data_IF_583114559092
#
_entry.id   IF_583114559092
#
_cell.length_a   1.000
_cell.length_b   1.000
_cell.length_c   1.000
_cell.angle_alpha   90.00
_cell.angle_beta   90.00
_cell.angle_gamma   90.00
#
_symmetry.space_group_name_H-M   'P 1'
#
loop_
_entity.id
_entity.type
_entity.pdbx_description
1 polymer ?
#
# COMPACT_ATOMS: atom_id res chain seq x y z
N UNK A 1 34.45 47.82 8.79
CA UNK A 1 35.10 48.57 9.06
C UNK A 1 36.70 49.49 8.88
N UNK A 2 37.24 48.37 8.04
CA UNK A 2 38.81 49.13 7.80
C UNK A 2 38.21 49.37 5.67
N UNK A 3 37.53 48.89 5.45
CA UNK A 3 37.21 49.42 3.61
C UNK A 3 36.48 50.62 3.71
N UNK A 4 35.60 51.19 4.93
CA UNK A 4 34.80 52.62 5.10
C UNK A 4 35.95 53.41 5.52
N UNK A 5 36.81 52.77 6.03
CA UNK A 5 37.86 53.82 6.84
C UNK A 5 38.73 54.34 5.72
N UNK A 6 39.37 53.20 4.81
CA UNK A 6 40.01 53.26 3.86
C UNK A 6 39.50 54.07 2.35
N UNK A 7 38.22 53.97 2.43
CA UNK A 7 37.33 54.79 1.57
C UNK A 7 37.38 56.61 1.82
N UNK A 8 37.32 57.04 3.14
CA UNK A 8 37.66 57.94 4.04
C UNK A 8 38.72 58.50 3.53
N UNK A 9 39.95 57.83 3.89
CA UNK A 9 41.07 58.05 3.65
C UNK A 9 41.56 58.89 2.53
N UNK A 10 41.39 57.93 1.48
CA UNK A 10 40.98 57.89 -0.20
C UNK A 10 40.39 59.30 -0.17
N UNK A 11 38.93 59.73 0.09
CA UNK A 11 38.26 60.72 -0.31
C UNK A 11 39.32 61.98 0.00
N UNK A 12 39.91 61.89 1.73
CA UNK A 12 40.23 62.84 2.48
C UNK A 12 41.77 63.23 1.15
N UNK A 13 42.49 62.25 0.96
CA UNK A 13 43.58 62.37 -0.57
C UNK A 13 43.14 63.07 -1.33
N UNK A 14 42.14 62.68 -2.17
CA UNK A 14 41.54 63.34 -3.57
C UNK A 14 41.06 65.15 -2.81
N UNK A 15 40.66 64.93 -1.60
CA UNK A 15 40.50 66.73 -1.24
C UNK A 15 41.71 67.22 -0.80
N UNK A 16 42.60 66.51 -0.44
CA UNK A 16 44.16 67.52 -0.69
C UNK A 16 44.36 67.39 -1.99
N UNK A 17 44.57 67.07 -2.73
CA UNK A 17 44.79 66.89 -4.37
C UNK A 17 43.98 67.94 -4.87
N UNK A 18 43.01 68.60 -4.76
CA UNK A 18 41.85 68.96 -5.53
C UNK A 18 42.26 70.53 -4.47
N UNK A 19 42.68 70.64 -3.15
CA UNK A 19 43.28 71.96 -3.12
C UNK A 19 44.76 72.16 -3.71
N UNK A 20 45.56 71.80 -3.54
CA UNK A 20 46.58 71.37 -4.21
C UNK A 20 46.74 71.83 -5.66
N UNK A 21 45.97 70.99 -6.35
CA UNK A 21 45.48 71.50 -7.71
C UNK A 21 44.64 73.02 -8.00
N UNK A 22 44.27 73.19 -7.36
CA UNK A 22 43.56 75.08 -7.04
C UNK A 22 44.93 76.08 -6.50
N UNK A 23 46.09 75.41 -6.11
CA UNK A 23 46.57 76.09 -5.39
C UNK A 23 47.60 76.28 -6.70
N UNK A 24 48.15 75.45 -7.68
CA UNK A 24 49.11 75.38 -8.81
C UNK A 24 48.24 76.03 -10.17
N UNK A 25 46.98 76.01 -10.04
CA UNK A 25 46.25 76.60 -11.21
C UNK A 25 46.43 78.79 -10.47
N UNK A 26 46.62 78.73 -9.47
CA UNK A 26 46.76 80.18 -8.88
C UNK A 26 48.29 80.52 -9.42
N UNK A 27 49.13 79.98 -8.76
CA UNK A 27 50.51 79.97 -9.20
C UNK A 27 50.21 80.22 -10.85
N UNK A 28 50.05 79.30 -12.05
CA UNK A 28 49.82 79.30 -13.17
C UNK A 28 49.08 80.61 -13.76
N UNK A 29 48.13 80.91 -12.80
CA UNK A 29 47.65 82.56 -13.63
C UNK A 29 48.27 83.22 -12.93
N UNK A 30 48.92 83.58 -12.21
CA UNK A 30 49.99 84.30 -11.81
C UNK A 30 50.73 84.31 -12.33
N UNK A 31 51.82 83.04 -12.81
CA UNK A 31 52.91 83.28 -13.63
C UNK A 31 52.33 83.92 -14.94
N UNK A 32 51.23 83.76 -15.48
CA UNK A 32 50.75 84.03 -17.14
C UNK A 32 50.36 85.63 -16.65
N UNK A 33 50.13 86.52 -15.55
CA UNK A 33 50.05 87.84 -15.47
C UNK A 33 51.89 88.48 -15.26
N UNK A 34 52.39 87.90 -14.69
CA UNK A 34 53.86 88.40 -14.72
C UNK A 34 54.81 88.01 -16.02
N UNK A 35 54.37 87.51 -17.12
CA UNK A 35 54.80 87.24 -18.58
C UNK A 35 55.84 85.84 -17.99
N UNK A 36 55.78 85.49 -16.92
CA UNK A 36 56.71 84.37 -16.84
C UNK A 36 56.29 83.24 -17.20
N UNK A 37 57.33 82.16 -17.49
CA UNK A 37 57.30 80.64 -17.87
C UNK A 37 56.84 79.73 -16.57
N UNK A 38 55.52 78.92 -17.77
CA UNK A 38 54.50 78.24 -17.17
C UNK A 38 55.45 77.30 -16.31
N UNK A 39 55.40 77.21 -14.89
CA UNK A 39 55.56 76.35 -14.43
C UNK A 39 54.85 75.06 -14.78
N UNK A 40 55.40 73.94 -14.61
CA UNK A 40 55.32 72.74 -15.27
C UNK A 40 55.30 71.12 -13.71
N UNK A 41 54.27 70.63 -13.23
CA UNK A 41 54.58 69.87 -12.47
C UNK A 41 53.69 68.66 -12.97
N UNK A 42 54.93 67.74 -13.98
CA UNK A 42 54.53 66.72 -14.33
C UNK A 42 53.91 64.97 -12.74
N UNK A 43 54.69 65.35 -11.97
CA UNK A 43 54.17 64.60 -10.43
C UNK A 43 52.89 64.71 -10.01
N UNK A 44 52.12 66.33 -10.19
CA UNK A 44 51.15 66.26 -9.85
C UNK A 44 50.11 65.46 -10.81
N UNK A 45 49.89 65.32 -12.12
CA UNK A 45 49.30 64.72 -13.15
C UNK A 45 49.21 63.39 -12.82
N UNK A 46 50.54 62.56 -12.64
CA UNK A 46 50.83 61.11 -11.79
C UNK A 46 50.23 61.00 -10.40
N UNK A 47 50.38 61.48 -10.08
CA UNK A 47 49.58 61.82 -8.69
C UNK A 47 48.16 61.85 -8.59
N UNK A 48 47.64 62.93 -9.49
CA UNK A 48 45.61 62.89 -10.05
C UNK A 48 45.61 61.28 -10.50
N UNK A 49 46.28 60.43 -11.21
CA UNK A 49 45.80 59.27 -11.98
C UNK A 49 46.00 58.31 -11.10
N UNK A 50 47.22 58.16 -10.16
CA UNK A 50 47.15 57.49 -9.23
C UNK A 50 46.02 57.39 -8.12
N UNK A 51 45.90 58.96 -7.42
CA UNK A 51 44.40 59.01 -6.56
C UNK A 51 43.15 58.66 -7.20
N UNK A 52 42.92 58.83 -8.33
CA UNK A 52 42.07 58.59 -9.18
C UNK A 52 41.77 56.70 -9.46
N UNK A 53 42.73 56.28 -9.89
CA UNK A 53 42.95 54.81 -9.87
C UNK A 53 42.19 54.12 -8.40
N UNK A 54 42.85 54.62 -7.41
CA UNK A 54 42.71 53.85 -6.31
C UNK A 54 41.23 53.81 -5.39
N UNK A 55 41.03 55.51 -6.04
CA UNK A 55 39.38 55.94 -5.29
C UNK A 55 38.42 54.86 -6.38
N UNK A 56 39.10 54.71 -7.57
CA UNK A 56 37.81 53.86 -8.71
C UNK A 56 37.76 52.12 -7.86
N UNK A 57 39.22 51.61 -7.54
CA UNK A 57 39.08 50.41 -6.66
C UNK A 57 38.42 50.27 -5.62
N UNK A 58 38.97 51.33 -4.50
CA UNK A 58 37.53 51.11 -3.49
C UNK A 58 36.45 51.97 -3.64
N UNK A 59 36.09 52.34 -4.28
CA UNK A 59 34.62 52.64 -4.86
C UNK A 59 33.62 51.05 -5.16
N UNK A 60 34.71 50.65 -6.30
CA UNK A 60 34.41 48.96 -7.01
C UNK A 60 34.03 47.81 -5.66
N UNK A 61 35.30 48.37 -4.25
CA UNK A 61 34.71 47.36 -3.40
C UNK A 61 33.40 47.39 -2.67
N UNK A 62 33.53 48.89 -2.58
CA UNK A 62 32.34 49.34 -1.15
C UNK A 62 30.88 48.89 -2.19
N UNK A 63 30.47 48.58 -3.18
CA UNK A 63 29.88 48.70 -4.26
C UNK A 63 29.79 46.44 -3.68
N UNK A 64 30.89 46.04 -4.35
CA UNK A 64 30.58 44.59 -3.95
C UNK A 64 30.04 44.21 -2.78
N UNK A 65 31.20 45.21 -1.41
CA UNK A 65 30.17 45.21 -0.14
C UNK A 65 29.02 44.96 0.33
N UNK A 66 28.58 45.75 -0.40
CA UNK A 66 27.08 46.24 -0.24
C UNK A 66 26.31 45.01 -1.01
N UNK A 67 26.64 44.81 -2.17
CA UNK A 67 25.38 44.01 -2.70
C UNK A 67 25.77 42.49 -1.96
N UNK A 68 27.10 42.30 -2.16
CA UNK A 68 27.27 40.56 -1.23
C UNK A 68 26.75 41.33 0.40
N UNK A 69 26.63 41.99 1.23
CA UNK A 69 26.04 41.86 2.37
C UNK A 69 24.49 42.28 2.62
N UNK A 70 23.90 42.82 1.53
CA UNK A 70 22.26 42.38 1.10
C UNK A 70 22.22 40.88 0.94
N UNK A 71 22.74 39.91 0.31
CA UNK A 71 22.84 38.64 -0.13
C UNK A 71 22.98 37.86 1.39
N UNK A 72 23.97 38.04 1.68
CA UNK A 72 25.12 37.55 3.25
C UNK A 72 23.29 37.10 4.35
N UNK A 73 23.19 38.48 4.33
CA UNK A 73 21.81 38.85 5.83
C UNK A 73 20.84 38.07 4.65
N UNK A 74 20.00 37.70 3.90
CA UNK A 74 18.48 36.84 3.98
C UNK A 74 18.83 35.78 4.44
N UNK A 75 17.44 35.45 5.27
CA UNK A 75 17.27 34.26 6.12
C UNK A 75 17.94 33.17 5.04
N UNK A 76 17.88 31.94 5.74
CA UNK A 76 18.70 30.59 5.12
C UNK A 76 17.52 30.03 4.22
N UNK A 77 16.45 29.86 5.15
CA UNK A 77 15.47 29.31 4.52
C UNK A 77 14.77 29.75 3.31
N UNK A 78 15.00 31.08 3.06
CA UNK A 78 14.48 31.49 1.53
C UNK A 78 15.23 31.94 0.54
N UNK A 79 17.07 32.02 0.91
CA UNK A 79 18.34 31.96 -0.08
C UNK A 79 18.03 30.72 -0.36
N UNK A 80 18.02 29.59 -0.23
CA UNK A 80 18.58 27.96 -0.54
C UNK A 80 17.37 27.50 -1.45
N UNK A 81 16.77 28.08 -1.74
CA UNK A 81 15.80 27.71 -2.47
C UNK A 81 16.21 27.95 -4.21
N UNK A 82 16.85 29.83 -3.85
CA UNK A 82 17.42 30.55 -4.58
C UNK A 82 19.00 30.86 -5.13
N UNK A 83 19.81 29.63 -4.85
CA UNK A 83 21.15 29.92 -4.59
C UNK A 83 21.88 30.71 -5.62
N UNK A 84 21.14 30.52 -7.14
CA UNK A 84 21.42 30.86 -8.46
C UNK A 84 21.50 32.43 -8.16
N UNK A 85 20.87 32.73 -7.63
CA UNK A 85 21.18 34.48 -7.35
C UNK A 85 22.65 34.55 -6.59
N UNK A 86 23.44 33.75 -5.71
CA UNK A 86 24.77 33.87 -5.48
C UNK A 86 25.70 33.39 -6.61
N UNK A 87 25.16 32.79 -7.84
CA UNK A 87 26.14 32.05 -8.84
C UNK A 87 26.09 33.41 -9.95
N UNK A 88 24.98 34.15 -9.88
CA UNK A 88 24.23 34.95 -10.96
C UNK A 88 25.41 36.35 -10.29
N UNK A 89 25.59 36.64 -9.26
CA UNK A 89 26.36 37.58 -7.96
C UNK A 89 27.92 37.25 -8.92
N UNK A 90 28.33 35.86 -8.38
CA UNK A 90 29.63 36.07 -8.64
C UNK A 90 30.25 35.46 -10.10
N UNK A 91 29.23 35.49 -11.05
CA UNK A 91 29.49 35.74 -12.81
C UNK A 91 29.39 37.35 -12.97
N UNK A 92 28.26 38.21 -12.29
CA UNK A 92 28.39 39.29 -12.29
C UNK A 92 29.92 40.08 -11.87
N UNK A 93 30.31 40.16 -10.83
CA UNK A 93 31.79 40.13 -10.20
C UNK A 93 32.55 39.58 -10.68
N UNK A 94 32.90 38.45 -11.46
CA UNK A 94 34.09 37.99 -12.38
C UNK A 94 34.14 39.02 -13.18
N UNK A 95 33.14 38.92 -14.04
CA UNK A 95 33.81 39.92 -15.37
C UNK A 95 33.76 41.49 -15.06
N UNK A 96 33.46 41.84 -14.34
CA UNK A 96 33.57 43.46 -13.55
C UNK A 96 34.97 43.58 -13.43
N UNK A 97 35.54 42.48 -13.16
CA UNK A 97 37.08 42.69 -12.47
C UNK A 97 37.88 42.45 -13.64
N UNK A 98 37.85 41.40 -14.23
CA UNK A 98 37.86 40.70 -15.28
C UNK A 98 39.42 41.83 -16.27
N UNK A 99 38.81 42.81 -16.62
CA UNK A 99 39.33 44.01 -17.80
C UNK A 99 40.03 44.91 -16.58
N UNK A 100 40.07 44.81 -15.17
CA UNK A 100 40.96 45.98 -14.61
C UNK A 100 42.00 45.33 -14.35
N UNK A 101 42.97 46.56 -14.17
CA UNK A 101 44.56 46.67 -13.75
C UNK A 101 45.07 46.22 -12.01
N UNK A 102 45.70 45.18 -12.14
CA UNK A 102 45.83 44.29 -10.78
C UNK A 102 46.40 45.10 -9.52
N UNK A 103 45.41 45.83 -8.98
CA UNK A 103 45.74 46.21 -7.87
C UNK A 103 45.36 45.14 -6.20
N UNK A 104 45.81 45.95 -4.99
CA UNK A 104 45.77 45.32 -3.97
C UNK A 104 43.93 44.57 -3.66
N UNK A 105 43.21 45.74 -4.06
CA UNK A 105 41.40 45.34 -4.04
C UNK A 105 40.99 44.50 -5.27
N UNK A 106 41.45 44.42 -6.36
CA UNK A 106 41.48 43.69 -7.60
C UNK A 106 41.67 42.30 -7.25
N UNK A 107 42.76 41.97 -6.42
CA UNK A 107 43.33 40.89 -6.06
C UNK A 107 42.49 40.16 -5.11
N UNK A 108 41.93 40.84 -4.29
CA UNK A 108 41.09 40.50 -2.74
C UNK A 108 40.12 39.76 -3.22
N UNK A 109 39.33 40.91 -4.02
CA UNK A 109 37.67 40.63 -4.69
C UNK A 109 38.14 39.29 -5.68
N UNK A 110 39.08 39.23 -6.67
CA UNK A 110 39.27 37.82 -7.11
C UNK A 110 39.50 36.70 -6.48
N UNK A 111 40.65 36.59 -4.91
CA UNK A 111 40.39 35.80 -4.02
C UNK A 111 39.21 35.48 -3.68
N UNK A 112 38.21 36.48 -2.96
CA UNK A 112 37.25 35.78 -2.25
C UNK A 112 36.01 35.73 -3.39
N UNK A 113 35.88 35.95 -4.43
CA UNK A 113 34.89 35.82 -5.61
C UNK A 113 35.31 33.74 -5.51
N UNK A 114 36.40 33.52 -6.35
CA UNK A 114 37.08 32.18 -6.21
C UNK A 114 36.69 31.42 -4.78
N UNK A 115 36.87 31.97 -3.53
CA UNK A 115 36.39 31.34 -2.55
C UNK A 115 34.57 31.38 -2.25
N UNK A 116 34.58 31.71 -3.03
CA UNK A 116 33.10 31.71 -2.68
C UNK A 116 32.30 30.72 -3.72
N UNK A 117 32.59 30.83 -4.77
CA UNK A 117 32.67 29.84 -6.14
C UNK A 117 32.76 28.51 -5.68
N UNK A 118 34.19 27.99 -4.65
CA UNK A 118 34.05 26.86 -4.33
C UNK A 118 33.06 26.76 -3.78
N UNK A 119 32.37 27.45 -2.52
CA UNK A 119 31.89 27.12 -1.28
C UNK A 119 30.36 26.89 -1.94
N UNK A 120 29.61 27.53 -3.13
CA UNK A 120 28.60 27.45 -3.93
C UNK A 120 28.06 25.92 -3.61
N UNK A 121 28.43 24.99 -4.55
CA UNK A 121 27.72 23.74 -4.82
C UNK A 121 27.78 23.18 -3.21
N UNK A 122 28.65 23.32 -2.23
CA UNK A 122 28.76 22.84 -0.75
C UNK A 122 27.15 23.21 0.14
N UNK A 123 26.96 24.61 -0.45
CA UNK A 123 25.90 24.69 0.17
C UNK A 123 24.53 24.34 -0.46
N UNK A 124 24.37 23.99 -1.32
CA UNK A 124 23.58 22.94 -1.93
C UNK A 124 23.34 21.63 -1.44
N UNK A 125 24.18 20.78 -0.68
CA UNK A 125 24.11 19.96 0.24
C UNK A 125 23.42 19.77 1.39
N UNK A 126 23.88 21.41 2.16
CA UNK A 126 23.53 21.79 3.58
C UNK A 126 22.21 22.23 3.49
N UNK A 127 21.19 21.84 2.95
CA UNK A 127 19.71 22.74 2.18
C UNK A 127 18.93 22.29 3.48
N UNK A 128 19.15 21.20 3.82
CA UNK A 128 18.67 20.10 4.65
C UNK A 128 17.12 20.46 4.69
N UNK A 129 16.54 19.46 3.78
CA UNK A 129 14.64 19.80 3.35
C UNK A 129 14.50 18.84 4.21
N UNK A 130 14.81 17.64 4.75
CA UNK A 130 14.33 16.84 5.39
C UNK A 130 14.68 16.74 6.98
N UNK A 131 15.36 17.95 7.84
CA UNK A 131 16.07 17.92 8.69
C UNK A 131 14.47 18.84 9.90
N UNK A 132 14.65 17.59 11.00
CA UNK A 132 14.01 17.93 12.33
C UNK A 132 14.58 18.78 12.85
N UNK A 133 14.28 19.71 13.89
CA UNK A 133 15.01 20.58 15.05
C UNK A 133 16.12 19.69 15.61
N UNK A 134 15.90 18.47 15.46
CA UNK A 134 17.25 17.76 16.24
C UNK A 134 18.39 17.63 15.34
N UNK A 135 17.86 17.54 13.44
CA UNK A 135 19.06 18.00 12.56
C UNK A 135 19.73 18.87 12.60
N UNK A 136 19.07 19.94 12.58
CA UNK A 136 19.19 21.62 12.74
C UNK A 136 20.60 21.34 13.78
N UNK A 137 20.18 21.09 15.07
CA UNK A 137 20.85 21.21 16.19
C UNK A 137 22.07 20.43 15.90
N UNK A 138 21.94 19.27 15.55
CA UNK A 138 23.39 18.73 15.24
C UNK A 138 23.94 19.43 14.02
N UNK A 139 23.49 19.96 13.00
CA UNK A 139 24.52 20.51 11.99
C UNK A 139 25.25 21.86 12.36
N UNK A 140 24.20 22.53 13.08
CA UNK A 140 25.05 23.78 13.72
C UNK A 140 26.14 23.27 14.73
N UNK A 141 26.26 22.33 15.28
CA UNK A 141 27.09 21.89 15.89
C UNK A 141 28.43 21.13 15.08
N UNK A 142 27.72 20.89 14.22
CA UNK A 142 28.86 19.88 13.15
C UNK A 142 30.10 21.41 12.65
N UNK A 143 28.89 22.46 12.56
CA UNK A 143 29.51 24.15 11.63
C UNK A 143 30.20 24.98 12.94
N UNK A 144 29.74 24.41 14.09
CA UNK A 144 30.03 25.20 15.13
C UNK A 144 29.84 26.61 15.31
N UNK A 145 28.43 26.92 15.04
CA UNK A 145 27.70 28.10 14.56
C UNK A 145 27.38 28.83 16.43
N UNK A 146 27.31 29.97 16.32
CA UNK A 146 27.67 30.78 17.39
C UNK A 146 25.83 30.43 18.55
N UNK A 147 26.01 30.19 19.93
CA UNK A 147 25.01 30.18 20.78
C UNK A 147 23.78 31.21 20.33
N UNK A 148 23.13 30.11 20.34
CA UNK A 148 21.67 31.32 20.17
C UNK A 148 21.29 31.07 18.63
N UNK A 149 22.24 30.64 17.92
CA UNK A 149 21.66 30.65 16.18
C UNK A 149 21.08 29.25 16.18
N UNK A 150 19.38 29.59 15.67
CA UNK A 150 17.84 28.97 15.77
C UNK A 150 17.68 28.73 14.33
N UNK A 151 16.33 27.89 13.87
CA UNK A 151 16.26 27.81 12.56
C UNK A 151 15.61 29.41 11.92
N UNK A 152 15.24 29.93 13.08
CA UNK A 152 13.84 31.41 12.94
C UNK A 152 15.31 32.67 12.44
N UNK A 153 16.38 32.66 12.97
CA UNK A 153 17.63 33.62 12.38
C UNK A 153 18.34 33.17 11.89
N UNK A 154 18.42 32.35 11.11
CA UNK A 154 19.41 31.60 10.31
C UNK A 154 19.83 32.66 9.27
N UNK A 155 20.80 32.99 8.44
CA UNK A 155 21.18 33.37 7.51
C UNK A 155 22.38 32.94 6.49
N UNK A 156 22.56 33.48 5.05
CA UNK A 156 23.33 33.16 4.78
C UNK A 156 24.83 33.44 5.27
N UNK A 157 24.83 34.22 5.85
CA UNK A 157 26.16 34.53 6.33
C UNK A 157 26.95 33.55 6.83
N UNK A 158 26.30 33.12 7.66
CA UNK A 158 26.75 31.82 8.75
C UNK A 158 27.38 30.89 8.04
N UNK A 159 26.86 29.89 7.08
CA UNK A 159 27.21 29.36 6.52
C UNK A 159 28.85 29.37 5.58
N UNK A 160 28.29 31.00 4.80
CA UNK A 160 30.02 31.34 4.15
C UNK A 160 31.07 31.55 5.13
N UNK A 161 30.93 32.16 6.45
CA UNK A 161 31.72 32.39 7.46
C UNK A 161 32.41 30.97 7.92
N UNK A 162 31.53 29.90 8.01
CA UNK A 162 31.97 28.17 8.47
C UNK A 162 32.17 28.06 7.24
N UNK A 163 32.77 28.21 6.16
CA UNK A 163 32.87 27.20 4.85
C UNK A 163 33.67 26.84 4.62
N UNK A 164 34.74 27.04 5.36
CA UNK A 164 35.88 25.99 5.48
C UNK A 164 35.67 24.71 6.57
N UNK A 165 34.75 24.85 7.28
CA UNK A 165 33.87 24.00 8.40
C UNK A 165 33.30 22.54 7.49
N UNK A 166 32.41 23.39 6.17
CA UNK A 166 31.40 23.04 5.84
C UNK A 166 31.97 22.01 5.07
N UNK A 167 33.28 22.60 3.65
CA UNK A 167 33.85 21.57 3.40
C UNK A 167 34.98 20.23 4.08
N UNK A 168 35.57 20.86 4.77
CA UNK A 168 36.28 19.68 5.66
C UNK A 168 35.43 18.82 6.34
N UNK A 169 33.64 19.08 7.09
CA UNK A 169 33.06 18.18 7.32
C UNK A 169 31.65 17.57 6.38
N UNK A 170 32.25 17.70 5.38
CA UNK A 170 31.34 17.39 4.11
C UNK A 170 30.34 15.97 4.53
N UNK A 171 31.49 14.61 4.47
CA UNK A 171 30.87 13.69 5.16
C UNK A 171 30.33 13.74 6.03
N UNK A 172 30.34 14.30 7.05
CA UNK A 172 29.32 14.20 8.39
C UNK A 172 28.33 14.58 7.82
N UNK A 173 28.45 15.98 7.35
CA UNK A 173 26.90 16.91 6.44
C UNK A 173 26.42 15.40 6.13
N UNK A 174 26.95 14.87 4.70
CA UNK A 174 26.18 14.13 3.61
C UNK A 174 25.24 12.64 4.86
N UNK A 175 26.51 12.65 5.85
CA UNK A 175 25.70 11.32 6.49
C UNK A 175 24.47 11.71 7.45
N UNK A 176 24.57 12.95 7.82
CA UNK A 176 23.61 13.35 8.45
C UNK A 176 21.90 13.80 7.73
N UNK A 177 22.40 14.23 6.29
CA UNK A 177 21.45 14.40 5.43
C UNK A 177 20.86 12.95 5.21
N UNK A 178 21.87 11.41 4.95
CA UNK A 178 20.84 10.71 4.46
C UNK A 178 20.40 10.06 5.72
N UNK A 179 20.66 10.02 7.14
CA UNK A 179 19.87 9.61 8.23
C UNK A 179 18.75 10.73 8.05
N UNK A 180 18.70 12.10 7.78
CA UNK A 180 17.31 12.83 7.86
C UNK A 180 16.40 12.20 6.98
N UNK A 181 16.80 12.36 5.65
CA UNK A 181 16.29 11.71 4.81
C UNK A 181 15.18 10.18 4.78
N UNK A 182 16.22 8.97 5.69
CA UNK A 182 15.66 8.08 5.92
C UNK A 182 15.00 7.79 6.84
N UNK A 183 14.97 8.80 8.46
CA UNK A 183 14.08 9.18 8.92
C UNK A 183 12.88 9.95 8.98
N UNK A 184 12.73 10.72 8.12
CA UNK A 184 11.58 11.15 7.38
C UNK A 184 10.67 10.05 6.66
N UNK A 185 11.34 9.41 5.56
CA UNK A 185 10.51 8.22 4.78
C UNK A 185 9.57 7.39 5.80
N UNK A 186 10.44 6.84 6.85
CA UNK A 186 9.95 5.72 7.85
C UNK A 186 9.13 6.19 8.49
N UNK A 187 8.96 7.86 8.75
CA UNK A 187 7.97 8.35 9.37
C UNK A 187 6.62 8.48 8.58
N UNK A 188 6.96 8.70 7.35
CA UNK A 188 5.94 8.84 6.12
C UNK A 188 5.40 7.38 5.91
N UNK A 189 6.09 6.72 5.91
CA UNK A 189 5.10 4.87 6.08
C UNK A 189 4.79 4.63 7.17
N UNK A 190 5.01 4.82 8.56
CA UNK A 190 4.40 4.96 9.22
C UNK A 190 3.32 5.64 9.79
N UNK A 191 2.81 6.97 9.17
CA UNK A 191 2.35 7.65 9.07
C UNK A 191 0.55 7.21 7.91
N UNK A 192 1.10 6.49 6.69
CA UNK A 192 1.00 6.10 6.36
C UNK A 192 -0.03 4.61 6.65
N UNK A 193 0.89 4.00 7.10
CA UNK A 193 -0.26 2.70 7.83
C UNK A 193 -0.96 2.78 8.64
N UNK A 194 -0.86 4.18 9.82
CA UNK A 194 -1.68 4.68 10.43
C UNK A 194 -2.65 5.11 9.85
N UNK A 195 -2.83 6.07 8.57
CA UNK A 195 -3.99 6.50 8.00
C UNK A 195 -5.03 5.30 7.55
N UNK A 196 -3.70 4.04 6.99
CA UNK A 196 -4.71 2.98 5.79
C UNK A 196 -5.23 2.35 7.50
N UNK A 197 -4.65 2.03 8.33
CA UNK A 197 -6.15 1.48 9.85
C UNK A 197 -6.91 1.98 10.11
N UNK A 198 -6.99 3.63 10.03
CA UNK A 198 -8.23 4.47 10.24
C UNK A 198 -9.52 4.39 9.42
N UNK A 199 -8.52 4.25 7.64
CA UNK A 199 -9.71 4.51 6.63
C UNK A 199 -10.29 3.13 6.36
N UNK A 200 -9.71 1.76 6.39
CA UNK A 200 -9.75 0.40 5.77
C UNK A 200 -10.57 -0.22 6.75
N UNK A 201 -12.16 -0.43 6.38
CA UNK A 201 -12.96 -1.09 7.21
C UNK A 201 -13.03 -2.46 5.85
N UNK A 202 -13.70 -3.61 6.49
CA UNK A 202 -14.56 -4.47 5.90
C UNK A 202 -15.47 -4.14 5.39
N UNK A 203 -15.89 -4.66 3.78
CA UNK A 203 -16.91 -4.72 3.08
C UNK A 203 -17.59 -5.94 3.05
N UNK A 204 -18.70 -5.56 3.75
CA UNK A 204 -19.75 -6.74 4.71
C UNK A 204 -21.19 -6.70 3.52
N UNK A 205 -21.75 -7.82 3.55
CA UNK A 205 -22.73 -8.70 2.09
C UNK A 205 -23.68 -9.26 3.54
N UNK A 206 -24.86 -9.10 3.57
CA UNK A 206 -26.16 -10.03 4.28
C UNK A 206 -25.92 -11.65 3.50
N UNK A 207 -26.24 -12.13 4.24
CA UNK A 207 -26.65 -13.67 3.62
C UNK A 207 -27.67 -13.62 4.75
N UNK A 208 -28.69 -15.29 4.26
CA UNK A 208 -29.31 -15.86 5.31
C UNK A 208 -29.26 -17.25 5.30
N UNK A 209 -29.06 -17.83 6.51
CA UNK A 209 -28.52 -18.75 7.29
C UNK A 209 -29.52 -19.83 6.58
N UNK A 210 -29.42 -21.07 6.85
CA UNK A 210 -30.69 -22.23 7.03
C UNK A 210 -31.90 -22.11 8.09
N UNK A 211 -31.37 -21.55 8.68
CA UNK A 211 -32.74 -21.46 9.54
C UNK A 211 -33.56 -19.66 9.47
N UNK A 212 -33.12 -18.97 8.46
CA UNK A 212 -33.52 -17.68 8.09
C UNK A 212 -33.46 -16.83 8.50
N UNK A 213 -31.69 -16.85 9.57
CA UNK A 213 -31.06 -15.72 10.55
C UNK A 213 -30.51 -15.25 9.74
N UNK A 214 -30.32 -13.43 9.33
CA UNK A 214 -29.51 -13.05 8.67
C UNK A 214 -28.16 -13.20 9.62
N UNK A 215 -26.88 -13.31 8.76
CA UNK A 215 -25.25 -13.17 8.70
C UNK A 215 -25.20 -11.91 8.29
N UNK A 216 -23.99 -10.87 8.75
CA UNK A 216 -23.71 -10.65 7.66
C UNK A 216 -21.47 -11.12 7.26
N UNK A 217 -21.71 -11.20 6.02
CA UNK A 217 -20.33 -12.03 5.70
C UNK A 217 -19.40 -11.48 5.17
N UNK A 218 -17.85 -11.03 4.60
CA UNK A 218 -16.97 -10.45 3.99
C UNK A 218 -17.13 -10.91 3.02
N UNK A 219 -16.70 -9.64 2.38
CA UNK A 219 -16.79 -9.94 0.36
C UNK A 219 -15.42 -9.06 -0.06
N UNK A 220 -15.16 -9.17 -0.85
CA UNK A 220 -13.82 -8.60 -1.29
C UNK A 220 -12.10 -9.19 -0.82
N UNK A 221 -12.31 -9.94 -0.32
CA UNK A 221 -10.95 -10.56 0.37
C UNK A 221 -9.60 -10.40 -0.21
N UNK A 222 -9.63 -10.62 -1.52
CA UNK A 222 -8.25 -10.68 -2.20
C UNK A 222 -7.71 -9.06 -2.17
N UNK A 223 -8.64 -8.34 -2.41
CA UNK A 223 -8.05 -6.37 -1.90
C UNK A 223 -7.33 -6.31 -0.81
N UNK A 224 -7.96 -6.93 0.12
CA UNK A 224 -7.70 -6.16 1.66
C UNK A 224 -6.55 -7.41 2.41
N UNK A 225 -6.21 -8.70 1.47
CA UNK A 225 -5.26 -9.33 1.70
C UNK A 225 -3.89 -9.04 1.14
N UNK A 226 -3.99 -8.29 0.13
CA UNK A 226 -3.05 -7.80 -0.88
C UNK A 226 -2.56 -6.78 0.12
N UNK A 227 -3.62 -5.62 0.21
CA UNK A 227 -3.18 -4.18 0.95
C UNK A 227 -2.23 -4.86 2.23
N UNK A 228 -2.92 -5.83 3.14
CA UNK A 228 -2.32 -6.04 4.05
C UNK A 228 -0.35 -6.59 3.76
N UNK A 229 -0.66 -7.64 2.58
CA UNK A 229 0.88 -8.09 2.08
C UNK A 229 1.46 -6.84 1.83
N UNK A 230 1.09 -5.91 1.14
CA UNK A 230 1.88 -4.59 0.63
C UNK A 230 2.46 -4.37 2.20
N UNK A 231 1.33 -3.97 2.65
CA UNK A 231 2.20 -2.72 3.96
C UNK A 231 3.22 -3.99 5.10
N UNK A 232 3.19 -5.00 5.00
CA UNK A 232 3.90 -6.07 5.82
C UNK A 232 5.39 -5.73 4.83
N UNK A 233 5.43 -5.85 3.47
CA UNK A 233 6.70 -5.67 2.80
C UNK A 233 7.35 -4.13 3.11
N UNK A 234 6.23 -3.60 3.50
CA UNK A 234 6.52 -2.19 3.65
C UNK A 234 7.83 -1.55 4.96
N UNK A 235 6.51 -2.45 5.80
CA UNK A 235 7.57 -2.80 7.27
C UNK A 235 8.72 -3.39 7.50
N UNK A 236 8.75 -4.63 6.49
CA UNK A 236 9.94 -5.15 6.53
C UNK A 236 11.37 -4.12 6.23
N UNK A 237 10.88 -3.75 4.68
CA UNK A 237 11.85 -2.49 4.12
C UNK A 237 12.33 -1.65 4.62
N UNK A 238 11.62 -0.79 5.97
CA UNK A 238 11.94 -0.04 6.90
C UNK A 238 12.64 -0.37 7.93
N UNK A 239 12.68 -1.53 8.38
CA UNK A 239 13.22 -2.61 9.81
C UNK A 239 14.73 -2.64 8.49
N UNK A 240 15.30 -2.87 7.98
CA UNK A 240 16.13 -2.68 7.33
C UNK A 240 16.81 -1.82 7.24
N UNK A 241 16.47 -0.59 7.11
CA UNK A 241 17.20 0.91 7.43
C UNK A 241 17.79 0.79 8.69
N UNK A 242 19.14 1.05 8.34
CA UNK A 242 20.31 1.00 9.48
C UNK A 242 19.56 2.70 10.49
N UNK A 243 18.81 3.26 10.09
CA UNK A 243 18.36 4.13 10.99
C UNK A 243 16.94 4.08 11.82
N UNK A 244 16.55 2.85 11.65
CA UNK A 244 15.20 2.41 12.03
C UNK A 244 14.62 2.73 13.61
N UNK A 245 16.56 2.54 14.33
CA UNK A 245 16.88 2.25 15.98
C UNK A 245 15.56 3.11 16.76
N UNK A 246 14.87 4.83 16.53
CA UNK A 246 13.82 5.32 16.92
C UNK A 246 12.59 4.84 16.93
N UNK A 247 12.34 3.60 15.63
CA UNK A 247 11.08 3.18 15.33
C UNK A 247 11.04 2.05 15.84
N UNK A 248 11.26 1.02 16.70
CA UNK A 248 11.30 -0.08 16.98
C UNK A 248 9.90 -0.66 17.50
N UNK A 249 9.70 0.43 18.51
CA UNK A 249 8.77 -0.01 19.46
C UNK A 249 7.12 0.30 18.88
N UNK A 250 7.44 1.45 18.03
CA UNK A 250 6.09 1.60 16.91
C UNK A 250 5.96 -0.03 15.82
N UNK A 251 7.16 -0.07 15.28
CA UNK A 251 7.24 -1.03 14.00
C UNK A 251 7.06 -2.44 14.65
N UNK A 252 7.44 -2.40 15.74
CA UNK A 252 6.89 -3.97 16.54
C UNK A 252 5.50 -4.28 16.57
N UNK A 253 4.82 -2.91 16.97
CA UNK A 253 3.46 -3.22 17.15
C UNK A 253 2.93 -3.52 15.95
N UNK A 254 3.23 -2.67 14.93
CA UNK A 254 2.93 -3.13 13.75
C UNK A 254 2.83 -4.11 12.71
N UNK A 255 4.03 -4.60 13.40
CA UNK A 255 4.85 -5.84 12.95
C UNK A 255 3.46 -7.31 13.38
N UNK A 256 3.30 -6.86 14.82
CA UNK A 256 2.50 -8.22 15.36
C UNK A 256 0.62 -7.92 14.94
N UNK A 257 0.62 -6.70 14.60
CA UNK A 257 -1.01 -6.36 13.83
C UNK A 257 -1.06 -7.17 12.42
N UNK A 258 -0.36 -6.83 11.84
CA UNK A 258 -0.07 -7.11 10.43
C UNK A 258 0.28 -8.44 10.35
N UNK A 259 0.98 -9.14 11.01
CA UNK A 259 0.77 -10.82 11.07
C UNK A 259 0.03 -11.58 11.56
N UNK A 260 -1.16 -11.04 12.33
CA UNK A 260 -2.32 -11.09 12.66
C UNK A 260 -3.11 -11.36 11.96
N UNK A 261 -3.04 -10.17 11.29
CA UNK A 261 -4.17 -9.65 9.52
C UNK A 261 -4.02 -10.56 8.72
N UNK A 262 -2.59 -10.92 8.48
CA UNK A 262 -2.16 -11.81 7.43
C UNK A 262 -2.63 -13.39 7.36
N UNK A 263 -2.31 -13.52 8.54
CA UNK A 263 -2.25 -15.07 8.86
C UNK A 263 -3.80 -15.17 9.21
N UNK A 264 -4.72 -14.50 10.17
CA UNK A 264 -6.10 -14.52 10.44
C UNK A 264 -7.03 -14.15 9.19
N UNK A 265 -6.78 -13.43 8.17
CA UNK A 265 -7.57 -13.57 7.32
C UNK A 265 -7.60 -14.35 6.26
N UNK A 266 -6.83 -14.92 6.07
CA UNK A 266 -6.70 -15.75 5.25
C UNK A 266 -7.27 -17.41 5.93
N UNK A 267 -6.89 -17.60 7.07
CA UNK A 267 -7.58 -18.91 7.61
C UNK A 267 -9.16 -18.24 8.09
N UNK A 268 -9.79 -17.13 8.42
CA UNK A 268 -11.08 -16.86 8.38
C UNK A 268 -11.81 -16.94 6.94
N UNK A 269 -10.98 -16.54 5.82
CA UNK A 269 -11.88 -16.65 4.51
C UNK A 269 -12.05 -18.17 4.23
N UNK A 270 -11.05 -19.08 4.13
CA UNK A 270 -11.10 -20.68 4.35
C UNK A 270 -12.19 -21.02 4.98
N UNK A 271 -12.69 -20.71 6.68
CA UNK A 271 -13.40 -20.93 7.45
C UNK A 271 -15.06 -20.76 6.62
N UNK A 272 -15.16 -19.15 6.29
CA UNK A 272 -16.54 -18.89 5.72
C UNK A 272 -16.33 -19.71 4.64
N UNK A 273 -15.72 -19.79 3.66
CA UNK A 273 -15.91 -20.96 2.69
C UNK A 273 -15.92 -22.12 3.10
N UNK A 274 -15.67 -22.65 3.89
CA UNK A 274 -16.19 -24.47 4.34
C UNK A 274 -17.56 -23.96 5.52
N UNK A 275 -17.91 -23.42 6.20
CA UNK A 275 -18.88 -22.47 6.53
C UNK A 275 -20.19 -22.82 5.57
N UNK A 276 -20.28 -21.58 4.66
CA UNK A 276 -20.97 -21.56 3.81
C UNK A 276 -21.51 -23.22 2.79
N UNK A 277 -20.25 -23.96 2.57
CA UNK A 277 -20.95 -25.29 2.23
C UNK A 277 -21.80 -26.24 3.46
N UNK A 278 -21.16 -25.55 4.76
CA UNK A 278 -21.39 -27.41 5.35
C UNK A 278 -22.98 -26.72 6.53
N UNK A 279 -22.63 -25.26 6.46
CA UNK A 279 -24.00 -24.67 7.17
C UNK A 279 -25.60 -25.33 6.41
N UNK A 280 -25.65 -24.97 5.09
CA UNK A 280 -27.50 -25.46 5.22
C UNK A 280 -27.17 -26.72 5.23
N UNK A 281 -26.13 -27.95 5.49
CA UNK A 281 -26.06 -29.25 5.55
C UNK A 281 -26.89 -29.74 6.71
N UNK A 282 -25.86 -29.50 7.41
CA UNK A 282 -25.66 -29.68 9.27
C UNK A 282 -27.09 -28.64 9.61
N UNK A 283 -27.34 -27.25 9.12
CA UNK A 283 -28.68 -26.94 9.97
C UNK A 283 -29.40 -27.51 10.01
N UNK A 284 -30.10 -28.27 8.44
CA UNK A 284 -31.22 -29.29 8.85
C UNK A 284 -30.88 -30.50 9.46
N UNK A 285 -30.04 -30.51 10.69
CA UNK A 285 -29.59 -31.42 11.06
C UNK A 285 -29.40 -32.96 10.57
N UNK A 286 -28.11 -32.79 9.36
CA UNK A 286 -27.70 -33.90 8.96
C UNK A 286 -26.12 -34.41 9.70
N UNK A 287 -26.39 -35.80 9.93
CA UNK A 287 -25.18 -35.99 10.96
C UNK A 287 -25.06 -35.92 12.01
N UNK A 288 -25.69 -36.30 13.06
CA UNK A 288 -26.24 -36.21 14.49
C UNK A 288 -24.55 -36.27 15.46
N UNK A 289 -23.90 -37.19 14.67
CA UNK A 289 -22.68 -37.70 15.54
C UNK A 289 -21.40 -36.26 15.56
N UNK A 290 -21.89 -35.61 14.65
CA UNK A 290 -20.43 -34.29 14.13
C UNK A 290 -21.17 -33.19 14.33
N UNK A 291 -22.95 -33.36 14.32
CA UNK A 291 -23.78 -31.89 14.54
C UNK A 291 -23.24 -31.04 16.06
N UNK A 292 -22.92 -32.00 17.44
CA UNK A 292 -22.52 -30.52 18.42
C UNK A 292 -20.92 -30.52 18.05
N UNK A 293 -20.44 -30.66 17.44
CA UNK A 293 -18.70 -30.06 16.59
C UNK A 293 -19.03 -28.88 15.82
N UNK A 294 -20.40 -28.57 15.01
CA UNK A 294 -20.35 -27.86 13.96
C UNK A 294 -21.37 -26.67 14.14
N UNK A 295 -22.20 -26.64 15.12
CA UNK A 295 -22.53 -26.11 16.56
C UNK A 295 -21.82 -25.03 17.31
N UNK A 296 -20.04 -25.57 17.63
CA UNK A 296 -19.62 -24.45 18.15
C UNK A 296 -18.93 -24.10 17.43
N UNK A 297 -18.48 -24.52 16.40
CA UNK A 297 -18.14 -24.09 15.06
C UNK A 297 -18.76 -22.36 14.81
N UNK A 298 -19.82 -23.16 14.24
CA UNK A 298 -21.26 -22.02 14.42
C UNK A 298 -21.06 -21.20 14.63
N UNK A 299 -21.12 -21.29 16.26
CA UNK A 299 -21.22 -20.00 17.20
C UNK A 299 -19.83 -19.29 17.15
N UNK A 300 -18.69 -20.13 17.28
CA UNK A 300 -17.61 -19.35 17.37
C UNK A 300 -17.76 -18.46 15.88
N UNK A 301 -17.53 -18.48 15.14
CA UNK A 301 -17.71 -18.22 13.77
C UNK A 301 -18.73 -16.70 13.97
N UNK A 302 -20.10 -16.71 13.92
CA UNK A 302 -21.18 -15.81 14.76
C UNK A 302 -20.40 -15.07 15.51
N UNK A 303 -19.69 -15.36 16.60
CA UNK A 303 -18.82 -14.37 17.60
C UNK A 303 -18.46 -13.43 17.09
N UNK A 304 -16.76 -14.48 15.83
CA UNK A 304 -16.58 -13.24 15.02
C UNK A 304 -16.76 -12.46 14.78
N UNK A 305 -18.22 -12.58 13.26
CA UNK A 305 -18.19 -11.68 12.74
C UNK A 305 -19.31 -10.87 13.89
N UNK A 306 -19.87 -11.15 14.58
CA UNK A 306 -20.22 -10.37 14.96
C UNK A 306 -19.50 -8.93 15.89
N UNK A 307 -18.40 -9.56 15.93
CA UNK A 307 -17.26 -8.82 16.74
C UNK A 307 -16.69 -7.70 15.42
N UNK A 308 -16.70 -8.39 14.11
CA UNK A 308 -16.21 -7.15 12.72
C UNK A 308 -17.48 -6.07 12.70
N UNK A 309 -18.41 -6.88 13.24
CA UNK A 309 -19.95 -6.00 12.45
C UNK A 309 -20.00 -4.68 13.62
N UNK A 310 -19.37 -4.91 14.97
CA UNK A 310 -19.20 -3.80 15.85
C UNK A 310 -18.18 -3.13 15.25
N UNK A 311 -16.98 -3.18 15.00
CA UNK A 311 -15.76 -2.44 14.82
C UNK A 311 -15.27 -3.29 13.17
N UNK A 312 -15.78 -2.45 12.64
CA UNK A 312 -15.63 -2.82 10.98
C UNK A 312 -14.00 -2.58 10.58
N UNK A 313 -13.12 -2.06 11.19
CA UNK A 313 -12.31 -1.23 10.78
C UNK A 313 -11.12 -2.88 10.87
N UNK A 314 -10.23 -2.89 9.66
CA UNK A 314 -9.88 -3.96 9.73
C UNK A 314 -8.57 -4.34 10.32
N UNK A 315 -8.24 -3.64 11.23
CA UNK A 315 -6.97 -3.57 12.16
C UNK A 315 -7.90 -3.64 14.21
N UNK A 316 -9.01 -4.02 13.98
CA UNK A 316 -9.87 -4.35 14.79
C UNK A 316 -9.92 -5.80 15.07
N UNK A 317 -9.46 -6.63 13.84
CA UNK A 317 -9.94 -7.77 14.00
C UNK A 317 -8.53 -8.66 14.47
N UNK A 318 -7.34 -8.03 14.02
CA UNK A 318 -6.14 -7.89 15.33
C UNK A 318 -6.57 -7.78 16.63
N UNK A 319 -6.88 -7.02 17.00
CA UNK A 319 -7.23 -7.23 18.17
C UNK A 319 -8.35 -7.15 19.73
N UNK A 320 -9.21 -9.03 18.42
CA UNK A 320 -9.56 -10.11 19.31
C UNK A 320 -8.56 -10.77 19.88
N UNK A 321 -8.71 -11.38 21.32
CA UNK A 321 -8.05 -12.05 21.60
C UNK A 321 -8.23 -13.54 21.32
N UNK A 322 -7.26 -14.06 21.56
CA UNK A 322 -7.06 -15.46 21.13
C UNK A 322 -7.37 -15.79 19.30
N UNK A 323 -7.86 -14.57 18.76
CA UNK A 323 -8.02 -15.29 17.12
C UNK A 323 -7.74 -16.09 16.93
N UNK A 324 -5.31 -15.95 16.84
CA UNK A 324 -4.90 -16.96 15.88
C UNK A 324 -4.90 -18.30 16.53
N UNK A 325 -5.48 -18.63 18.11
CA UNK A 325 -5.50 -20.00 18.55
C UNK A 325 -7.22 -20.44 17.94
N UNK A 326 -7.79 -19.41 17.88
CA UNK A 326 -9.69 -20.13 17.79
C UNK A 326 -9.44 -20.15 16.37
N UNK A 327 -8.95 -19.91 15.21
CA UNK A 327 -9.49 -19.96 13.57
C UNK A 327 -8.56 -21.04 13.43
N UNK A 328 -7.16 -21.99 13.75
CA UNK A 328 -6.96 -23.25 13.11
C UNK A 328 -7.67 -24.18 14.01
N UNK A 329 -8.28 -24.00 15.53
CA UNK A 329 -9.20 -25.00 15.92
C UNK A 329 -10.37 -25.28 14.87
N UNK A 330 -10.96 -24.18 14.94
CA UNK A 330 -12.32 -23.97 13.84
C UNK A 330 -12.17 -24.69 12.55
N UNK A 331 -10.87 -24.22 11.78
CA UNK A 331 -10.60 -24.61 10.78
C UNK A 331 -10.04 -26.87 10.39
N UNK A 332 -9.84 -27.19 11.83
CA UNK A 332 -9.52 -28.41 12.46
C UNK A 332 -11.24 -29.09 12.47
N UNK A 333 -11.53 -28.42 13.05
CA UNK A 333 -13.56 -29.44 13.49
C UNK A 333 -14.44 -29.25 12.19
N UNK A 334 -14.00 -27.81 11.42
CA UNK A 334 -14.65 -28.11 9.59
C UNK A 334 -13.74 -29.04 8.86
N UNK A 335 -12.60 -29.19 8.68
CA UNK A 335 -12.64 -30.52 8.24
C UNK A 335 -12.55 -31.85 8.82
N UNK A 336 -12.94 -32.07 10.14
CA UNK A 336 -13.21 -33.22 10.87
C UNK A 336 -14.80 -33.29 10.21
N UNK A 337 -15.67 -32.24 9.91
CA UNK A 337 -17.27 -32.54 10.00
C UNK A 337 -17.02 -32.68 8.19
N UNK A 338 -16.43 -32.26 7.41
CA UNK A 338 -16.16 -32.55 5.75
C UNK A 338 -15.71 -33.81 5.75
N UNK A 339 -14.95 -34.52 6.34
CA UNK A 339 -14.48 -35.72 6.20
C UNK A 339 -15.79 -36.92 7.17
N UNK A 340 -16.06 -36.86 7.90
CA UNK A 340 -16.94 -37.20 8.30
C UNK A 340 -18.45 -37.14 7.65
N UNK A 341 -18.52 -36.26 6.76
CA UNK A 341 -19.19 -36.01 5.52
C UNK A 341 -19.35 -36.45 4.35
N UNK A 342 -18.25 -36.43 3.83
CA UNK A 342 -17.37 -37.54 2.87
C UNK A 342 -17.70 -38.61 2.91
N UNK A 343 -17.21 -39.57 4.52
CA UNK A 343 -17.16 -40.24 4.72
C UNK A 343 -18.67 -41.31 4.61
N UNK A 344 -20.04 -40.82 5.10
CA UNK A 344 -21.39 -40.93 4.76
C UNK A 344 -21.46 -41.16 3.48
N UNK A 345 -21.37 -39.69 2.93
CA UNK A 345 -21.87 -39.96 1.03
C UNK A 345 -20.91 -41.04 0.50
N UNK A 346 -19.70 -41.62 0.91
CA UNK A 346 -19.24 -42.71 0.26
C UNK A 346 -19.96 -43.75 0.56
N UNK A 347 -20.12 -44.38 2.00
CA UNK A 347 -20.57 -45.11 2.62
C UNK A 347 -22.33 -45.19 1.70
N UNK A 348 -23.02 -43.92 1.53
CA UNK A 348 -24.28 -43.90 0.41
C UNK A 348 -23.95 -44.58 -0.55
N UNK A 349 -23.04 -44.58 -1.42
CA UNK A 349 -22.53 -44.35 -2.90
C UNK A 349 -22.15 -45.97 -2.97
N UNK A 350 -21.57 -46.49 -1.67
CA UNK A 350 -21.07 -48.10 -1.83
C UNK A 350 -22.34 -48.80 -1.66
N UNK A 351 -23.48 -48.57 -1.04
CA UNK A 351 -24.79 -49.26 -1.12
C UNK A 351 -25.41 -48.99 -2.45
N UNK A 352 -25.31 -48.44 -3.19
CA UNK A 352 -25.98 -47.62 -4.33
C UNK A 352 -25.21 -47.38 -5.41
N UNK A 353 -24.24 -47.93 -6.23
CA UNK A 353 -23.57 -47.80 -6.79
C UNK A 353 -23.78 -46.62 -7.85
N UNK A 354 -24.87 -46.35 -8.20
CA UNK A 354 -25.68 -45.24 -9.62
C UNK A 354 -25.45 -43.93 -8.64
N UNK A 355 -25.45 -43.60 -7.59
CA UNK A 355 -24.96 -42.29 -6.72
C UNK A 355 -23.22 -41.56 -7.54
N UNK A 356 -22.40 -42.50 -7.73
CA UNK A 356 -21.55 -42.02 -8.82
C UNK A 356 -21.44 -41.38 -9.77
N UNK A 357 -22.82 -40.89 -10.25
CA UNK A 357 -23.51 -40.33 -11.52
C UNK A 357 -23.58 -38.89 -11.07
N UNK A 358 -23.80 -38.68 -9.74
CA UNK A 358 -24.54 -37.21 -9.29
C UNK A 358 -23.77 -36.93 -8.18
N UNK A 359 -23.67 -35.72 -8.50
CA UNK A 359 -22.14 -34.37 -7.30
C UNK A 359 -23.15 -35.01 -5.90
N UNK A 360 -21.95 -34.34 -4.72
CA UNK A 360 -22.22 -34.16 -3.60
C UNK A 360 -23.19 -33.45 -2.98
N UNK A 361 -23.93 -32.48 -4.15
CA UNK A 361 -24.49 -31.46 -3.37
C UNK A 361 -25.94 -32.27 -4.11
N UNK A 362 -26.31 -32.39 -5.53
CA UNK A 362 -27.35 -33.81 -5.75
C UNK A 362 -27.26 -34.92 -4.46
N UNK A 363 -26.49 -35.82 -4.42
CA UNK A 363 -26.84 -36.59 -3.11
C UNK A 363 -27.06 -36.52 -1.79
N UNK A 364 -26.69 -35.21 -1.52
CA UNK A 364 -27.71 -34.63 -0.62
C UNK A 364 -28.82 -33.86 -0.38
N UNK A 365 -29.21 -33.47 -1.46
CA UNK A 365 -30.37 -32.91 -1.76
C UNK A 365 -31.64 -34.33 -1.77
N UNK A 366 -31.17 -35.48 -2.54
CA UNK A 366 -32.08 -36.50 -2.41
C UNK A 366 -32.06 -37.53 -0.46
N UNK A 367 -30.98 -37.20 0.11
CA UNK A 367 -30.82 -37.95 1.71
C UNK A 367 -31.25 -36.87 2.40
N UNK A 368 -31.66 -35.54 2.05
CA UNK A 368 -31.86 -34.53 3.37
C UNK A 368 -33.77 -34.12 2.62
N UNK A 369 -34.17 -34.77 1.56
CA UNK A 369 -35.32 -34.26 0.84
C UNK A 369 -36.12 -36.01 0.45
N UNK A 370 -35.72 -37.02 1.16
CA UNK A 370 -36.14 -38.34 0.47
C UNK A 370 -37.50 -38.75 0.26
N UNK A 371 -38.38 -37.69 1.12
CA UNK A 371 -39.71 -37.93 0.65
C UNK A 371 -40.16 -36.82 0.01
N UNK A 372 -39.71 -36.37 -0.22
CA UNK A 372 -40.87 -34.92 -1.31
C UNK A 372 -40.37 -35.79 -2.59
N UNK A 373 -41.75 -35.71 -3.61
CA UNK A 373 -41.85 -36.34 -4.92
C UNK A 373 -41.00 -35.46 -5.89
N UNK A 374 -40.97 -34.16 -5.86
CA UNK A 374 -40.67 -33.39 -6.63
C UNK A 374 -39.35 -33.24 -6.82
N UNK A 375 -38.49 -33.55 -5.43
CA UNK A 375 -36.92 -33.61 -5.34
C UNK A 375 -36.53 -35.08 -5.97
N UNK A 376 -37.26 -35.67 -5.76
CA UNK A 376 -37.13 -37.55 -5.71
C UNK A 376 -37.21 -37.36 -7.47
N UNK A 377 -38.37 -37.06 -8.30
CA UNK A 377 -38.53 -36.82 -9.50
C UNK A 377 -37.40 -36.48 -10.42
N UNK A 378 -36.81 -34.80 -9.95
CA UNK A 378 -35.53 -33.85 -10.54
C UNK A 378 -34.59 -34.95 -10.33
N UNK A 379 -34.10 -35.49 -9.77
CA UNK A 379 -32.85 -36.82 -9.48
C UNK A 379 -33.06 -37.58 -10.15
N UNK A 380 -33.97 -38.56 -10.13
CA UNK A 380 -34.61 -40.28 -10.52
C UNK A 380 -34.24 -40.10 -12.18
N UNK A 381 -34.16 -38.77 -12.86
CA UNK A 381 -33.81 -38.94 -14.26
C UNK A 381 -32.25 -38.48 -14.45
N UNK A 382 -31.57 -38.18 -13.44
CA UNK A 382 -29.64 -37.70 -13.79
C UNK A 382 -29.36 -39.25 -13.22
N UNK A 383 -30.36 -40.12 -12.38
CA UNK A 383 -29.77 -41.66 -12.02
C UNK A 383 -30.49 -42.91 -12.86
N UNK A 384 -31.15 -42.41 -13.91
CA UNK A 384 -31.73 -43.75 -14.61
C UNK A 384 -31.92 -42.89 -15.95
N UNK A 385 -30.64 -43.54 -17.09
CA UNK A 385 -31.10 -42.26 -18.35
C UNK A 385 -32.36 -43.34 -19.15
N UNK A 386 -33.06 -44.31 -18.72
CA UNK A 386 -34.16 -44.39 -19.54
C UNK A 386 -35.71 -44.13 -18.37
N UNK A 387 -35.54 -43.54 -17.10
CA UNK A 387 -36.44 -42.95 -16.84
C UNK A 387 -36.97 -41.07 -17.33
N UNK A 388 -37.76 -41.20 -17.58
CA UNK A 388 -38.02 -39.64 -17.48
C UNK A 388 -38.84 -39.13 -16.66
N UNK A 389 -39.93 -39.58 -16.30
CA UNK A 389 -40.93 -39.71 -15.33
C UNK A 389 -41.39 -40.62 -14.19
N UNK A 390 -41.73 -40.78 -12.99
CA UNK A 390 -41.80 -41.95 -12.34
C UNK A 390 -43.53 -41.32 -11.84
N UNK A 391 -44.52 -41.59 -12.06
CA UNK A 391 -46.13 -41.67 -11.25
C UNK A 391 -46.16 -42.03 -9.47
N UNK A 392 -46.46 -41.17 -8.48
CA UNK A 392 -46.63 -41.62 -7.17
C UNK A 392 -48.44 -41.96 -7.26
N UNK A 393 -48.36 -42.98 -6.27
CA UNK A 393 -49.78 -43.16 -5.97
C UNK A 393 -50.63 -41.78 -5.22
N UNK A 394 -51.97 -41.49 -4.99
CA UNK A 394 -52.63 -40.79 -4.55
C UNK A 394 -52.07 -40.40 -3.11
N UNK A 395 -51.62 -40.83 -2.02
CA UNK A 395 -51.17 -40.76 -1.23
C UNK A 395 -49.50 -39.95 -0.84
N UNK A 396 -48.95 -40.44 -2.55
CA UNK A 396 -47.38 -39.91 -2.88
C UNK A 396 -46.34 -40.90 -1.76
N UNK A 397 -46.66 -41.90 -1.33
CA UNK A 397 -45.91 -43.28 -0.56
C UNK A 397 -45.44 -44.35 -1.51
N UNK A 398 -45.64 -44.03 -2.81
CA UNK A 398 -45.78 -45.54 -3.60
C UNK A 398 -45.11 -45.00 -5.01
N UNK A 399 -44.51 -45.54 -5.76
CA UNK A 399 -44.32 -45.54 -7.18
C UNK A 399 -44.95 -46.53 -7.79
N UNK A 400 -46.34 -46.12 -8.39
CA UNK A 400 -47.05 -47.07 -9.34
C UNK A 400 -46.68 -47.80 -11.00
N UNK A 401 -45.87 -46.45 -11.70
CA UNK A 401 -45.47 -46.47 -12.63
C UNK A 401 -44.20 -46.00 -13.32
N UNK A 402 -43.28 -46.11 -14.10
CA UNK A 402 -42.44 -45.26 -14.61
C UNK A 402 -43.01 -44.98 -16.17
N UNK A 403 -42.38 -44.12 -16.48
CA UNK A 403 -42.77 -43.48 -17.77
C UNK A 403 -41.40 -43.11 -18.82
N UNK A 404 -41.05 -43.65 -19.72
CA UNK A 404 -40.15 -43.29 -20.87
C UNK A 404 -40.50 -41.60 -21.50
N UNK A 405 -38.69 -41.08 -21.79
CA UNK A 405 -38.58 -39.77 -22.65
C UNK A 405 -39.84 -40.42 -23.90
N UNK A 406 -40.33 -41.14 -24.41
CA UNK A 406 -41.37 -41.47 -25.79
C UNK A 406 -42.56 -41.46 -25.25
N UNK A 407 -42.64 -41.35 -24.04
CA UNK A 407 -44.29 -41.87 -23.39
C UNK A 407 -44.82 -42.60 -23.12
N UNK A 408 -44.25 -44.02 -23.33
CA UNK A 408 -44.81 -45.12 -22.86
C UNK A 408 -44.61 -45.11 -21.27
N UNK A 409 -45.76 -46.18 -20.72
CA UNK A 409 -45.76 -45.68 -18.94
C UNK A 409 -45.73 -47.86 -18.64
N UNK A 410 -45.17 -47.85 -17.85
CA UNK A 410 -45.11 -49.36 -17.78
C UNK A 410 -45.34 -49.40 -16.31
N UNK A 411 -46.36 -49.96 -15.64
CA UNK A 411 -46.47 -50.22 -14.30
C UNK A 411 -45.46 -51.08 -13.78
N UNK A 412 -45.57 -50.65 -12.35
CA UNK A 412 -44.30 -52.03 -11.70
C UNK A 412 -45.08 -52.44 -10.63
N UNK A 413 -44.69 -54.22 -11.10
CA UNK A 413 -45.16 -55.10 -10.09
C UNK A 413 -44.00 -55.56 -9.40
N UNK A 414 -44.12 -55.89 -8.23
CA UNK A 414 -45.05 -54.89 -7.39
C UNK A 414 -45.15 -53.68 -7.24
N UNK A 415 -45.64 -52.56 -6.76
CA UNK A 415 -45.40 -51.00 -6.63
C UNK A 415 -44.53 -50.45 -5.60
N UNK A 416 -43.48 -49.41 -5.64
CA UNK A 416 -42.26 -49.40 -4.52
C UNK A 416 -42.66 -48.48 -3.65
N UNK A 417 -42.54 -49.38 -2.25
CA UNK A 417 -42.61 -48.10 -0.99
C UNK A 417 -41.83 -46.82 -0.93
N UNK A 418 -41.71 -45.88 -0.83
CA UNK A 418 -40.89 -44.38 -0.31
C UNK A 418 -40.63 -44.42 1.16
N UNK A 419 -39.48 -44.97 1.21
CA UNK A 419 -38.81 -45.30 2.88
C UNK A 419 -38.05 -44.03 2.87
N UNK A 420 -37.39 -43.98 4.46
CA UNK A 420 -36.24 -43.43 4.80
C UNK A 420 -35.09 -43.50 4.66
N UNK A 421 -34.99 -44.78 3.84
CA UNK A 421 -33.60 -45.64 3.29
C UNK A 421 -33.78 -45.25 2.01
N UNK A 422 -33.37 -44.03 1.10
CA UNK A 422 -33.32 -44.11 -0.11
C UNK A 422 -32.53 -44.82 -0.94
N UNK A 423 -31.69 -45.45 -0.45
CA UNK A 423 -30.25 -46.42 -1.22
C UNK A 423 -31.45 -47.69 -1.15
N UNK A 424 -32.24 -48.52 -0.32
CA UNK A 424 -32.92 -49.55 -0.35
C UNK A 424 -33.91 -49.78 -1.22
N UNK A 425 -34.87 -48.60 -1.32
CA UNK A 425 -35.78 -48.36 -2.74
C UNK A 425 -35.53 -48.13 -3.83
N UNK A 426 -34.67 -47.06 -3.88
CA UNK A 426 -33.73 -47.23 -5.19
C UNK A 426 -33.02 -48.49 -6.12
N UNK A 427 -32.98 -49.18 -4.97
CA UNK A 427 -32.40 -50.17 -5.68
C UNK A 427 -33.50 -51.58 -5.94
N UNK A 428 -34.24 -51.54 -5.28
CA UNK A 428 -35.98 -52.31 -5.14
C UNK A 428 -36.33 -51.74 -6.49
N UNK A 429 -36.32 -50.61 -6.96
CA UNK A 429 -36.95 -49.69 -8.06
C UNK A 429 -35.96 -50.50 -9.43
N UNK A 430 -34.83 -50.37 -9.09
CA UNK A 430 -34.20 -50.77 -10.12
C UNK A 430 -34.21 -52.18 -10.08
N UNK A 431 -33.94 -53.48 -9.35
CA UNK A 431 -34.29 -54.26 -9.45
C UNK A 431 -35.93 -54.99 -10.03
N UNK A 432 -36.63 -54.41 -9.62
CA UNK A 432 -38.31 -54.08 -9.68
C UNK A 432 -38.84 -54.04 -11.15
N UNK A 433 -37.55 -52.79 -11.94
CA UNK A 433 -38.15 -52.46 -13.40
C UNK A 433 -37.46 -53.56 -13.87
N UNK A 434 -36.30 -54.13 -13.69
CA UNK A 434 -36.22 -55.25 -14.58
C UNK A 434 -37.30 -56.41 -14.38
N UNK A 435 -37.64 -56.77 -13.60
CA UNK A 435 -38.21 -58.09 -13.69
C UNK A 435 -39.47 -57.81 -13.74
N UNK A 436 -40.36 -56.17 -13.70
CA UNK A 436 -41.33 -55.85 -14.45
C UNK A 436 -41.27 -55.86 -15.82
N UNK A 437 -40.25 -55.98 -15.95
CA UNK A 437 -39.51 -55.68 -17.82
C UNK A 437 -39.56 -57.53 -18.24
N UNK A 438 -39.24 -58.23 -17.19
CA UNK A 438 -38.82 -59.46 -17.91
C UNK A 438 -40.50 -60.27 -17.89
N UNK A 439 -40.90 -60.18 -16.68
CA UNK A 439 -42.36 -60.43 -16.55
C UNK A 439 -43.27 -60.40 -17.72
N UNK A 440 -43.10 -58.88 -17.98
CA UNK A 440 -43.78 -58.50 -19.16
C UNK A 440 -43.41 -59.01 -20.67
N UNK A 441 -42.27 -59.12 -20.95
CA UNK A 441 -42.18 -59.58 -21.63
C UNK A 441 -42.03 -61.89 -22.00
N UNK A 442 -41.81 -62.09 -20.84
CA UNK A 442 -42.76 -63.45 -20.67
C UNK A 442 -44.52 -63.85 -21.07
N UNK A 443 -45.07 -62.56 -20.52
CA UNK A 443 -46.95 -62.47 -20.71
C UNK A 443 -46.65 -61.76 -21.97
N UNK A 444 -45.92 -60.98 -23.43
CA UNK A 444 -46.04 -60.75 -23.92
C UNK A 444 -45.55 -62.01 -25.07
N UNK A 445 -44.53 -63.03 -24.72
CA UNK A 445 -44.35 -64.04 -25.41
C UNK A 445 -45.61 -65.09 -25.65
N UNK A 446 -46.52 -64.87 -24.36
CA UNK A 446 -47.35 -66.25 -23.91
C UNK A 446 -48.85 -65.37 -24.52
N UNK A 447 -49.36 -64.22 -24.64
CA UNK A 447 -50.18 -63.32 -25.57
C UNK A 447 -50.34 -63.50 -27.10
N UNK A 448 -51.75 -63.54 -27.33
CA UNK A 448 -52.10 -63.19 -28.64
C UNK A 448 -52.06 -61.62 -28.86
N UNK A 449 -52.23 -60.77 -28.11
CA UNK A 449 -52.93 -59.59 -28.15
C UNK A 449 -51.86 -58.72 -28.04
N UNK A 450 -50.80 -57.96 -28.98
CA UNK A 450 -49.56 -57.51 -29.09
C UNK A 450 -49.88 -56.19 -28.52
N UNK A 451 -51.08 -55.56 -28.65
CA UNK A 451 -51.60 -53.82 -28.53
C UNK A 451 -51.65 -53.49 -26.94
N UNK A 452 -51.45 -54.44 -25.87
CA UNK A 452 -51.52 -54.06 -24.66
C UNK A 452 -49.82 -53.77 -24.02
N UNK A 453 -49.24 -54.47 -24.52
CA UNK A 453 -47.65 -54.43 -24.03
C UNK A 453 -46.91 -52.65 -24.58
N UNK A 454 -45.99 -52.26 -23.96
CA UNK A 454 -45.20 -50.83 -24.74
C UNK A 454 -44.06 -51.64 -25.82
N UNK A 455 -44.09 -50.83 -26.69
CA UNK A 455 -43.36 -51.09 -28.11
C UNK A 455 -41.68 -51.67 -27.90
N UNK A 456 -41.14 -51.08 -26.90
CA UNK A 456 -39.88 -51.76 -26.65
C UNK A 456 -39.80 -53.07 -26.17
N UNK A 457 -41.01 -53.65 -25.52
CA UNK A 457 -41.11 -55.07 -24.66
C UNK A 457 -41.26 -55.42 -26.25
N UNK A 458 -42.45 -54.94 -27.24
CA UNK A 458 -42.60 -55.76 -28.29
C UNK A 458 -41.61 -56.40 -29.41
N UNK A 459 -40.71 -55.38 -29.92
CA UNK A 459 -39.44 -54.87 -29.84
C UNK A 459 -38.41 -56.21 -29.92
N UNK A 460 -38.14 -56.24 -28.40
CA UNK A 460 -37.71 -57.44 -27.58
C UNK A 460 -37.77 -58.61 -27.52
N UNK A 461 -39.75 -58.61 -28.29
CA UNK A 461 -40.24 -60.27 -27.91
C UNK A 461 -39.97 -60.88 -29.52
N UNK A 462 -39.59 -60.21 -31.00
CA UNK A 462 -39.40 -60.17 -31.70
C UNK A 462 -37.96 -60.54 -32.13
N UNK A 463 -37.07 -60.17 -31.18
CA UNK A 463 -35.30 -60.52 -31.34
C UNK A 463 -35.14 -61.64 -30.79
#
# INVERSE_FOLDING_TARGET
>A
ESAKQAIEVVNDLDAEYSSLTGAVLKIKNDCAQFDMPEPFFPELDELQEDVQETLSSWRLYSEYAKEIGEIENEPWLEIRERLYVLDDFLAKWADRVKNRKIDTVVRYLLAEIERLRKNVPFLRVVKGDAFTQEHWLTLFRILEFPKGVDRSNLKLSYFLDSSDLVVSKMSEIKDLQARATAEVSIQEALDELLRWSEETEFTLTEHKDSSGRAISLIKEWKDMQTQVGDHQSVLQAIRDSPYFGKFILQADDWDKKLSTLGIGLNDLNTIQRKWLYLEPIFGRGALPQVQNKFNRVDEDFRFIMQQIVDHRRVTSFAEISGILEMLPRMIQSLEQCQKALSDLLEEKRSKFPRFYFIGDDDLLEILGQSKNPTVIQAHLKKLFQAIFAVDFSEDQKQITSFKSIEGEVVALMPEIEITDLVEQWLSDLSETMVKTLTESLCECMLNSDFLVFPSMILCAAEQ
#
